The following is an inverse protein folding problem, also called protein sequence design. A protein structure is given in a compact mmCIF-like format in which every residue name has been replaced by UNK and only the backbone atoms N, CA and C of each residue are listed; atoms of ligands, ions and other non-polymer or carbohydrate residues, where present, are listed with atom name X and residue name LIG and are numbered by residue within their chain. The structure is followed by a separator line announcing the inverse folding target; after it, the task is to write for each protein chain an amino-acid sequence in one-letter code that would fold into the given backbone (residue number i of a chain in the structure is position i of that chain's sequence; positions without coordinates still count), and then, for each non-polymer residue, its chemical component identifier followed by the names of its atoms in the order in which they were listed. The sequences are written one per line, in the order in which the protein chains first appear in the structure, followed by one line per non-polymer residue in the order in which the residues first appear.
data_IF_184331074508
#
_entry.id   IF_184331074508
#
_cell.length_a   1.000
_cell.length_b   1.000
_cell.length_c   1.000
_cell.angle_alpha   90.00
_cell.angle_beta   90.00
_cell.angle_gamma   90.00
#
_symmetry.space_group_name_H-M   'P 1'
#
loop_
_entity.id
_entity.type
_entity.pdbx_description
1 polymer ?
#
# COMPACT_ATOMS: atom_id res chain seq x y z
N UNK A 1 23.96 13.50 -26.47
CA UNK A 1 23.51 13.64 -25.00
C UNK A 1 22.92 15.28 -25.36
N UNK A 2 21.64 14.67 -24.86
CA UNK A 2 20.89 13.19 -24.45
C UNK A 2 19.37 12.89 -25.35
N UNK A 3 19.42 11.60 -25.55
CA UNK A 3 18.06 11.15 -26.46
C UNK A 3 16.92 11.19 -26.05
N UNK A 4 15.74 12.22 -26.97
CA UNK A 4 14.29 12.19 -26.50
C UNK A 4 13.67 10.45 -26.22
N UNK A 5 13.45 10.31 -24.97
CA UNK A 5 13.31 9.04 -24.93
C UNK A 5 10.66 9.55 -24.84
N UNK A 6 10.95 9.56 -26.10
CA UNK A 6 9.14 9.68 -26.82
C UNK A 6 8.41 8.69 -25.79
N UNK A 7 7.78 9.39 -25.40
CA UNK A 7 6.57 9.25 -24.78
C UNK A 7 5.63 7.57 -24.75
N UNK A 8 5.69 7.19 -24.17
CA UNK A 8 4.77 5.77 -24.57
C UNK A 8 3.55 6.07 -23.99
N UNK A 9 2.39 5.65 -24.72
CA UNK A 9 1.00 5.86 -24.73
C UNK A 9 0.38 5.73 -22.81
N UNK A 10 0.47 7.30 -22.34
CA UNK A 10 -0.33 7.38 -21.01
C UNK A 10 -1.50 7.12 -20.99
N UNK A 11 -1.83 4.97 -20.45
CA UNK A 11 -3.48 4.94 -20.54
C UNK A 11 -4.15 5.46 -20.23
N UNK A 12 -5.05 5.61 -20.49
CA UNK A 12 -6.26 6.84 -20.47
C UNK A 12 -7.22 6.28 -19.15
N UNK A 13 -6.73 6.64 -18.35
CA UNK A 13 -7.48 6.40 -16.48
C UNK A 13 -8.50 7.73 -16.96
N UNK A 14 -9.45 7.44 -16.25
CA UNK A 14 -10.66 8.17 -15.75
C UNK A 14 -11.19 8.36 -14.77
N UNK A 15 -10.87 9.09 -14.19
CA UNK A 15 -10.58 10.09 -13.01
C UNK A 15 -9.62 10.48 -12.30
N UNK A 16 -9.17 10.83 -10.89
CA UNK A 16 -8.08 10.75 -10.46
C UNK A 16 -6.43 9.91 -11.09
N UNK A 17 -5.93 11.08 -12.17
CA UNK A 17 -5.01 10.38 -12.56
C UNK A 17 -3.63 8.78 -12.25
N UNK A 18 -3.91 8.55 -13.14
CA UNK A 18 -2.38 7.50 -12.55
C UNK A 18 -1.17 8.13 -11.78
N UNK A 19 -0.65 9.22 -12.03
CA UNK A 19 0.13 10.06 -11.82
C UNK A 19 -0.55 10.59 -10.29
N UNK A 20 -1.46 11.07 -10.12
CA UNK A 20 -2.24 11.58 -9.02
C UNK A 20 -2.06 10.44 -7.92
N UNK A 21 -2.40 9.15 -7.96
CA UNK A 21 -2.40 8.22 -7.17
C UNK A 21 -0.79 7.97 -6.82
N UNK A 22 0.29 7.68 -7.64
CA UNK A 22 1.20 7.26 -7.42
C UNK A 22 2.21 8.83 -6.55
N UNK A 23 1.90 9.84 -6.51
CA UNK A 23 2.37 10.99 -5.85
C UNK A 23 1.79 10.94 -4.20
N UNK A 24 0.61 10.14 -4.02
CA UNK A 24 -0.39 10.15 -3.04
C UNK A 24 -0.55 8.67 -1.83
N UNK A 25 0.55 7.88 -3.02
CA UNK A 25 1.08 5.97 -2.55
C UNK A 25 1.33 6.09 -1.25
N UNK A 26 2.35 7.02 -1.02
CA UNK A 26 3.41 7.31 0.19
C UNK A 26 2.66 7.28 1.64
N UNK A 27 1.55 8.98 1.61
CA UNK A 27 0.97 9.20 3.01
C UNK A 27 -0.15 7.85 2.99
N UNK A 28 -0.75 7.47 1.73
CA UNK A 28 -1.49 6.09 1.87
C UNK A 28 -1.05 5.32 2.68
N UNK A 29 0.41 4.49 2.11
CA UNK A 29 0.83 3.68 3.15
C UNK A 29 1.20 3.82 4.53
N UNK A 30 1.57 4.86 4.65
CA UNK A 30 2.07 5.66 6.11
C UNK A 30 0.61 5.61 7.03
N UNK A 31 -1.04 5.81 6.11
CA UNK A 31 -1.81 5.81 7.12
C UNK A 31 -1.98 7.33 7.54
N UNK A 32 -1.82 8.04 6.25
CA UNK A 32 -1.71 10.21 6.89
C UNK A 32 -2.38 10.51 5.87
N UNK A 33 -3.03 9.66 4.56
CA UNK A 33 -3.85 10.49 3.95
C UNK A 33 -5.42 10.66 4.32
N UNK A 34 -6.37 11.53 4.12
CA UNK A 34 -7.73 11.99 4.24
C UNK A 34 -8.42 10.64 4.01
N UNK A 35 -9.13 10.12 4.67
CA UNK A 35 -10.17 9.02 4.56
C UNK A 35 -11.07 8.62 3.39
N UNK A 36 -11.22 10.31 3.02
CA UNK A 36 -11.82 10.32 1.97
C UNK A 36 -11.15 10.37 0.58
N UNK A 37 -10.27 10.82 0.72
CA UNK A 37 -9.13 10.45 -0.63
C UNK A 37 -8.95 9.09 -0.69
N UNK A 38 -8.48 8.63 0.61
CA UNK A 38 -8.29 6.85 0.19
C UNK A 38 -9.56 6.24 -0.64
N UNK A 39 -10.88 6.47 0.02
CA UNK A 39 -11.56 5.56 -0.76
C UNK A 39 -11.88 6.01 -2.23
N UNK A 40 -11.47 7.05 -2.84
CA UNK A 40 -11.35 7.64 -3.92
C UNK A 40 -9.95 6.82 -4.97
N UNK A 41 -8.65 6.64 -4.17
CA UNK A 41 -7.67 6.24 -4.60
C UNK A 41 -8.65 4.35 -4.50
N UNK A 42 -8.71 3.75 -3.56
CA UNK A 42 -8.28 2.92 -3.92
C UNK A 42 -9.80 2.32 -5.07
N UNK A 43 -10.84 2.88 -4.96
CA UNK A 43 -11.16 2.52 -6.28
C UNK A 43 -10.72 3.12 -7.78
N UNK A 44 -9.93 4.01 -7.82
CA UNK A 44 -8.82 4.24 -8.56
C UNK A 44 -8.24 2.71 -9.21
N UNK A 45 -7.22 2.41 -7.76
CA UNK A 45 -6.58 0.60 -8.13
C UNK A 45 -7.34 -0.20 -8.28
N UNK A 46 -8.44 -0.17 -8.21
CA UNK A 46 -9.40 -1.85 -8.30
C UNK A 46 -9.83 -1.49 -9.99
N UNK A 47 -10.18 -0.31 -10.58
CA UNK A 47 -10.74 0.11 -11.71
C UNK A 47 -9.40 0.27 -12.67
N UNK A 48 -8.26 0.87 -12.65
CA UNK A 48 -7.15 1.24 -13.23
C UNK A 48 -6.40 -0.34 -13.64
N UNK A 49 -5.84 -1.32 -14.84
CA UNK A 49 -5.18 -2.54 -14.94
C UNK A 49 -3.94 -2.31 -14.62
N UNK A 50 -3.27 -0.53 -15.16
CA UNK A 50 -1.67 -0.13 -14.78
C UNK A 50 -1.47 -0.16 -13.37
N UNK A 51 -2.47 0.29 -12.67
CA UNK A 51 -2.36 0.79 -11.02
C UNK A 51 -2.40 -0.61 -10.36
N UNK A 52 -3.32 -1.33 -10.79
CA UNK A 52 -3.50 -2.66 -9.92
C UNK A 52 -2.33 -4.16 -10.75
N UNK A 53 -1.45 -3.98 -11.59
CA UNK A 53 -0.66 -4.26 -11.87
C UNK A 53 0.86 -3.47 -10.70
N UNK A 54 1.24 -2.22 -10.85
CA UNK A 54 1.61 -1.41 -9.58
C UNK A 54 1.87 -1.86 -8.69
N UNK A 55 0.14 -2.12 -8.11
CA UNK A 55 0.27 -2.37 -6.68
C UNK A 55 0.72 -3.63 -6.31
N UNK A 56 0.58 -4.77 -7.14
CA UNK A 56 1.20 -5.68 -6.94
C UNK A 56 2.87 -5.92 -7.08
N UNK A 57 2.83 -5.57 -7.41
CA UNK A 57 4.33 -5.36 -7.49
C UNK A 57 5.45 -4.50 -6.13
N UNK A 58 4.45 -3.54 -6.22
CA UNK A 58 5.04 -2.33 -4.47
C UNK A 58 4.49 -4.23 -2.96
N UNK A 59 3.46 -4.58 -3.42
CA UNK A 59 3.07 -5.96 -2.60
C UNK A 59 4.41 -6.45 -2.44
N UNK A 60 4.92 -7.40 -3.41
CA UNK A 60 5.90 -8.23 -3.59
C UNK A 60 7.55 -7.34 -3.07
N UNK A 61 7.64 -6.16 -3.45
CA UNK A 61 8.52 -5.70 -2.71
C UNK A 61 8.15 -5.45 -0.74
N UNK A 62 7.42 -4.90 -0.89
CA UNK A 62 6.76 -5.00 1.06
C UNK A 62 7.08 -6.47 1.61
N UNK A 63 6.73 -7.41 0.69
CA UNK A 63 6.45 -8.83 1.53
C UNK A 63 8.33 -8.90 1.46
N UNK A 64 9.04 -8.73 0.10
CA UNK A 64 10.77 -8.53 0.65
C UNK A 64 11.68 -8.19 1.97
N UNK A 65 10.95 -7.05 1.63
CA UNK A 65 11.59 -6.61 3.10
C UNK A 65 11.11 -6.64 4.18
N UNK A 66 9.92 -7.36 4.16
CA UNK A 66 9.21 -7.69 5.72
C UNK A 66 9.85 -9.13 5.64
N UNK A 67 10.30 -9.92 4.93
CA UNK A 67 11.37 -11.05 4.97
C UNK A 67 12.98 -10.66 5.34
N UNK A 68 13.29 -10.04 4.85
CA UNK A 68 14.56 -9.27 4.66
C UNK A 68 14.86 -8.76 6.04
N UNK A 69 14.44 -8.22 6.85
CA UNK A 69 13.95 -7.45 8.49
C UNK A 69 13.70 -8.47 9.31
N UNK A 70 13.45 -9.44 9.36
CA UNK A 70 12.61 -10.83 10.05
C UNK A 70 13.26 -11.06 11.22
N UNK A 71 13.77 -10.22 12.38
CA UNK A 71 13.65 -10.68 13.97
C UNK A 71 12.88 -11.21 14.17
N UNK A 72 12.38 -12.99 14.55
CA UNK A 72 11.82 -12.92 15.56
C UNK A 72 10.97 -12.30 16.50
N UNK A 73 9.86 -12.43 16.54
CA UNK A 73 9.16 -11.44 17.60
C UNK A 73 9.32 -12.56 18.70
N UNK A 74 10.02 -12.27 20.05
CA UNK A 74 10.26 -12.97 20.99
C UNK A 74 8.94 -13.31 21.59
N UNK A 75 8.80 -14.87 21.61
CA UNK A 75 7.48 -15.33 22.21
C UNK A 75 6.58 -14.73 23.23
N UNK A 76 7.71 -14.73 24.28
CA UNK A 76 7.21 -13.52 25.68
C UNK A 76 6.23 -12.91 25.00
N UNK A 77 6.88 -11.28 24.18
CA UNK A 77 5.96 -10.65 23.49
C UNK A 77 4.97 -10.54 23.25
N UNK A 78 4.63 -11.81 22.17
CA UNK A 78 3.64 -12.60 21.72
C UNK A 78 2.57 -12.78 22.68
N UNK A 79 2.52 -13.83 23.77
CA UNK A 79 2.07 -14.50 24.81
C UNK A 79 1.42 -13.33 25.39
N UNK A 80 1.71 -12.33 26.08
CA UNK A 80 1.64 -11.41 26.55
C UNK A 80 0.68 -10.29 26.22
N UNK A 81 1.02 -10.05 25.02
CA UNK A 81 -0.49 -9.23 23.89
C UNK A 81 -1.19 -9.87 23.38
N UNK A 82 -0.99 -11.10 23.17
CA UNK A 82 -2.45 -11.76 23.06
C UNK A 82 -3.47 -12.12 24.59
N UNK A 83 -2.69 -12.58 25.60
CA UNK A 83 -3.22 -12.76 26.97
C UNK A 83 -4.05 -10.82 27.01
N UNK A 84 -3.58 -10.22 27.09
CA UNK A 84 -4.14 -8.97 27.20
C UNK A 84 -5.15 -8.23 26.27
N UNK A 85 -5.35 -8.83 24.75
CA UNK A 85 -6.07 -8.66 23.72
C UNK A 85 -7.44 -9.49 24.00
N UNK A 86 -6.79 -11.05 24.81
CA UNK A 86 -8.15 -12.19 25.16
C UNK A 86 -9.00 -11.16 26.40
N UNK A 87 -7.81 -10.70 27.19
CA UNK A 87 -9.03 -9.99 28.97
C UNK A 87 -9.68 -8.55 28.35
N UNK A 88 -9.04 -8.13 27.35
CA UNK A 88 -9.56 -6.84 26.84
C UNK A 88 -11.14 -6.77 25.51
N UNK A 89 -10.75 -7.81 24.85
CA UNK A 89 -11.66 -7.68 23.64
C UNK A 89 -13.13 -8.81 24.20
N UNK A 90 -13.10 -9.18 25.61
CA UNK A 90 -14.62 -9.62 26.23
C UNK A 90 -15.66 -8.99 25.93
N UNK A 91 -15.93 -8.65 24.53
CA UNK A 91 -17.10 -7.54 23.90
C UNK A 91 -17.18 -7.66 22.46
N UNK A 92 -16.64 -8.33 22.09
CA UNK A 92 -16.72 -8.70 20.68
C UNK A 92 -17.77 -9.99 20.26
#
# INVERSE_FOLDING_TARGET
MTEDRKTQPVVECHGMGCKEILEKLSEYIDGELDPRICQDLEHHMKDCNPCLLFIDSLKKTITLYKYASAEPLPKEVHLRLHEYLKKECKGC
#
